data_IF_882933888945
#
_entry.id   IF_882933888945
#
_cell.length_a   1.000
_cell.length_b   1.000
_cell.length_c   1.000
_cell.angle_alpha   90.00
_cell.angle_beta   90.00
_cell.angle_gamma   90.00
#
_symmetry.space_group_name_H-M   'P 1'
#
loop_
_entity.id
_entity.type
_entity.pdbx_description
1 polymer ?
#
# COMPACT_ATOMS: atom_id res chain seq x y z
N UNK A 1 0.92 -11.48 24.21
CA UNK A 1 0.00 -11.33 22.40
C UNK A 1 0.79 -10.70 21.55
N UNK A 2 1.05 -11.43 20.40
CA UNK A 2 2.46 -10.77 19.92
C UNK A 2 1.29 -9.54 18.19
N UNK A 3 1.86 -8.71 18.40
CA UNK A 3 1.21 -7.30 17.22
C UNK A 3 2.31 -7.52 15.83
N UNK A 4 1.66 -7.25 15.05
CA UNK A 4 2.96 -7.13 13.53
C UNK A 4 2.22 -5.64 13.05
N UNK A 5 2.93 -5.10 12.72
CA UNK A 5 2.62 -3.59 12.01
C UNK A 5 3.11 -4.02 10.28
N UNK A 6 2.54 -3.86 9.29
CA UNK A 6 2.77 -4.00 7.84
C UNK A 6 2.01 -2.38 6.84
N UNK A 7 3.69 -1.85 6.71
CA UNK A 7 3.17 -0.93 5.66
C UNK A 7 2.94 -1.64 3.94
N UNK A 8 2.57 -0.90 3.63
CA UNK A 8 1.84 -0.79 1.90
C UNK A 8 2.13 0.14 1.40
N UNK A 9 3.39 -0.05 0.50
CA UNK A 9 3.61 0.84 -0.68
C UNK A 9 2.73 1.39 -1.39
N UNK A 10 2.15 2.21 -1.51
CA UNK A 10 1.50 3.09 -2.74
C UNK A 10 -0.11 2.27 -2.59
N UNK A 11 -0.38 2.16 -0.94
CA UNK A 11 -1.66 1.74 -0.97
C UNK A 11 -2.85 2.21 -2.48
N UNK A 12 -3.10 3.29 -2.67
CA UNK A 12 -4.00 4.25 -3.34
C UNK A 12 -3.56 3.34 -4.95
N UNK A 13 -2.18 3.33 -5.28
CA UNK A 13 -2.20 2.78 -7.01
C UNK A 13 -2.18 1.19 -6.77
N UNK A 14 -2.61 0.74 -5.96
CA UNK A 14 -3.25 -0.57 -6.23
C UNK A 14 -4.08 -1.17 -6.90
N UNK A 15 -5.21 -0.27 -6.28
CA UNK A 15 -6.67 0.03 -7.35
C UNK A 15 -6.28 0.07 -8.81
N UNK A 16 -6.95 -0.55 -9.75
CA UNK A 16 -7.38 -0.73 -10.94
C UNK A 16 -8.25 0.53 -10.46
N UNK A 17 -8.42 1.45 -11.71
CA UNK A 17 -9.94 1.93 -11.56
C UNK A 17 -10.90 1.72 -12.84
N UNK A 18 -12.04 1.01 -12.19
CA UNK A 18 -13.01 0.93 -12.87
C UNK A 18 -13.73 1.91 -13.42
N UNK A 19 -13.44 3.14 -13.60
CA UNK A 19 -14.02 4.03 -13.83
C UNK A 19 -13.45 4.72 -15.11
N UNK A 20 -13.61 5.04 -16.31
CA UNK A 20 -12.58 6.51 -17.31
C UNK A 20 -13.34 7.19 -16.44
N UNK A 21 -11.41 7.99 -15.69
CA UNK A 21 -11.38 9.11 -15.72
C UNK A 21 -10.39 9.42 -16.55
N UNK A 22 -10.72 10.93 -16.96
CA UNK A 22 -10.29 11.80 -18.03
C UNK A 22 -10.12 13.09 -17.09
N UNK A 23 -8.78 13.60 -17.38
CA UNK A 23 -8.42 14.91 -16.95
C UNK A 23 -7.69 15.86 -17.60
N UNK A 24 -7.63 17.11 -17.57
CA UNK A 24 -7.41 18.04 -18.39
C UNK A 24 -5.72 17.81 -18.25
N UNK A 25 -4.76 18.21 -18.90
CA UNK A 25 -3.46 18.02 -19.19
C UNK A 25 -2.83 18.45 -17.87
N UNK A 26 -1.89 18.81 -17.61
CA UNK A 26 -1.60 19.78 -16.32
C UNK A 26 -0.86 20.67 -17.11
N UNK A 27 -0.58 21.74 -16.35
CA UNK A 27 -0.36 23.28 -17.34
C UNK A 27 1.31 22.62 -17.15
N UNK A 28 1.95 22.23 -16.61
CA UNK A 28 3.38 22.18 -16.90
C UNK A 28 3.91 20.85 -17.36
N UNK A 29 3.36 19.67 -17.64
CA UNK A 29 3.52 19.03 -17.95
C UNK A 29 4.66 18.73 -19.31
N UNK A 30 4.00 19.66 -20.18
CA UNK A 30 4.82 19.72 -21.64
C UNK A 30 6.27 20.18 -21.47
N UNK A 31 6.16 21.00 -20.68
CA UNK A 31 7.70 21.66 -20.19
C UNK A 31 8.52 20.83 -19.68
N UNK A 32 7.96 19.88 -18.59
CA UNK A 32 8.51 19.10 -18.26
C UNK A 32 8.93 17.95 -18.66
N UNK A 33 7.89 17.45 -19.54
CA UNK A 33 8.85 16.52 -21.22
C UNK A 33 9.61 16.97 -21.57
N UNK A 34 9.72 18.39 -22.27
CA UNK A 34 10.73 18.85 -23.22
C UNK A 34 12.17 18.78 -22.16
N UNK A 35 12.06 19.38 -20.82
CA UNK A 35 13.49 18.77 -20.16
C UNK A 35 13.58 17.78 -19.75
N UNK A 36 12.83 17.05 -19.92
CA UNK A 36 13.54 15.50 -19.38
C UNK A 36 14.16 14.87 -20.78
N UNK A 37 13.49 15.54 -22.01
CA UNK A 37 13.95 15.03 -23.04
C UNK A 37 15.66 16.37 -23.71
N UNK A 38 15.47 17.00 -22.66
CA UNK A 38 16.42 17.81 -23.37
C UNK A 38 17.90 17.24 -21.97
N UNK A 39 17.22 16.87 -21.05
CA UNK A 39 18.30 17.23 -19.57
C UNK A 39 19.07 15.48 -19.55
N UNK A 40 18.05 14.21 -19.69
CA UNK A 40 18.37 12.51 -19.51
C UNK A 40 19.38 12.01 -20.75
N UNK A 41 19.99 11.26 -19.90
CA UNK A 41 20.79 10.27 -21.20
C UNK A 41 19.40 9.68 -21.64
N UNK A 42 19.87 9.01 -22.89
CA UNK A 42 18.65 8.18 -23.79
C UNK A 42 18.18 6.79 -22.96
N UNK A 43 17.42 6.85 -22.20
CA UNK A 43 16.55 5.90 -21.48
C UNK A 43 15.17 5.77 -21.90
N UNK A 44 14.72 4.82 -21.44
CA UNK A 44 13.29 4.25 -21.42
C UNK A 44 12.15 5.39 -21.13
N UNK A 45 12.76 5.71 -19.55
CA UNK A 45 11.73 7.34 -19.66
C UNK A 45 12.27 8.44 -20.79
N UNK A 46 13.29 8.78 -21.27
CA UNK A 46 13.53 9.99 -22.34
C UNK A 46 12.45 9.54 -23.35
N UNK A 47 12.23 7.82 -23.96
CA UNK A 47 11.92 7.32 -25.13
C UNK A 47 10.41 7.91 -25.30
N UNK A 48 9.47 7.33 -23.84
CA UNK A 48 8.36 7.47 -23.13
C UNK A 48 7.96 9.15 -23.04
N UNK A 49 8.68 9.73 -23.16
CA UNK A 49 8.67 11.10 -22.81
C UNK A 49 8.06 11.88 -24.16
N UNK A 50 9.72 12.12 -25.06
CA UNK A 50 9.20 12.09 -26.90
C UNK A 50 8.02 11.52 -26.98
N UNK A 51 7.70 10.34 -26.82
CA UNK A 51 6.27 9.68 -27.41
C UNK A 51 4.94 10.48 -26.84
N UNK A 52 4.97 10.67 -25.37
CA UNK A 52 4.06 11.39 -24.64
C UNK A 52 4.06 13.12 -25.84
N UNK A 53 5.33 13.89 -25.40
CA UNK A 53 4.99 15.26 -26.52
C UNK A 53 4.60 15.21 -27.83
N UNK A 54 4.99 14.00 -28.48
CA UNK A 54 4.45 13.90 -30.07
C UNK A 54 2.78 13.99 -29.89
N UNK A 55 2.34 12.98 -29.23
CA UNK A 55 0.58 12.98 -29.01
C UNK A 55 0.14 14.18 -28.39
N UNK A 56 0.79 14.86 -27.79
CA UNK A 56 0.23 16.26 -26.96
C UNK A 56 0.62 17.71 -28.22
N UNK A 57 1.38 17.53 -29.55
CA UNK A 57 1.34 18.23 -30.55
C UNK A 57 0.29 18.26 -30.85
N UNK A 58 -1.07 17.67 -30.99
CA UNK A 58 -2.50 17.31 -32.27
C UNK A 58 -3.53 17.76 -31.50
N UNK A 59 -3.78 19.28 -31.40
CA UNK A 59 -5.26 19.30 -30.78
C UNK A 59 -5.53 19.17 -29.69
N UNK A 60 -6.97 19.27 -28.74
CA UNK A 60 -7.34 18.79 -27.42
C UNK A 60 -7.47 17.76 -26.54
N UNK A 61 -6.25 17.34 -26.50
CA UNK A 61 -5.85 16.12 -25.57
C UNK A 61 -6.60 16.13 -24.33
N UNK A 62 -7.18 14.94 -23.73
CA UNK A 62 -7.12 14.70 -22.39
C UNK A 62 -6.12 13.38 -21.90
N UNK A 63 -5.66 13.37 -20.63
CA UNK A 63 -5.01 12.58 -20.09
C UNK A 63 -6.36 11.29 -19.69
N UNK A 64 -6.33 10.15 -19.94
CA UNK A 64 -7.01 9.20 -19.09
C UNK A 64 -6.00 8.18 -17.93
N UNK A 65 -6.34 8.71 -16.82
CA UNK A 65 -5.84 7.86 -15.67
C UNK A 65 -6.44 6.29 -15.70
N UNK A 66 -4.93 5.67 -15.81
CA UNK A 66 -4.92 4.15 -15.71
C UNK A 66 -4.95 3.58 -14.53
N UNK A 67 -4.48 4.21 -13.22
CA UNK A 67 -4.20 3.94 -11.96
C UNK A 67 -4.92 4.97 -11.07
N UNK A 68 -5.42 4.42 -10.11
CA UNK A 68 -5.85 5.48 -8.75
C UNK A 68 -4.20 6.61 -8.39
N UNK A 69 -4.59 7.54 -8.43
CA UNK A 69 -3.60 8.76 -7.92
C UNK A 69 -4.26 9.74 -6.86
N UNK A 70 -3.37 9.92 -5.82
CA UNK A 70 -3.51 10.64 -4.90
C UNK A 70 -4.80 11.35 -4.99
N UNK A 71 -6.18 11.76 -4.10
CA UNK A 71 -7.09 12.80 -4.60
C UNK A 71 -7.79 12.92 -4.95
N UNK A 72 -8.42 10.96 -5.92
CA UNK A 72 -9.26 11.06 -6.14
C UNK A 72 -10.29 10.59 -5.06
N UNK A 73 -11.31 10.50 -5.10
CA UNK A 73 -12.08 9.95 -3.92
C UNK A 73 -12.72 8.84 -4.31
N UNK A 74 -12.19 8.22 -5.47
CA UNK A 74 -12.70 6.68 -5.92
C UNK A 74 -10.94 6.06 -4.82
N UNK A 75 -10.40 7.10 -5.28
CA UNK A 75 -8.99 5.90 -4.66
C UNK A 75 -8.81 4.95 -3.82
N UNK A 76 -9.54 5.52 -2.43
CA UNK A 76 -9.97 4.93 -1.57
C UNK A 76 -10.44 3.31 -1.28
N UNK A 77 -11.75 3.80 -1.89
CA UNK A 77 -12.20 2.83 -1.79
C UNK A 77 -11.98 1.68 -2.62
N UNK A 78 -11.93 1.95 -4.13
CA UNK A 78 -10.76 0.92 -5.02
C UNK A 78 -9.85 0.24 -4.06
N UNK A 79 -9.16 1.15 -3.28
CA UNK A 79 -8.05 0.68 -2.23
C UNK A 79 -8.59 -0.78 -1.14
N UNK A 80 -9.76 -0.13 -0.92
CA UNK A 80 -10.21 -1.43 -0.03
C UNK A 80 -10.68 -2.41 -0.16
N UNK A 81 -11.66 -1.98 -1.55
CA UNK A 81 -12.63 -3.04 -1.77
C UNK A 81 -11.44 -4.33 -2.16
N UNK A 82 -10.20 -3.99 -3.14
CA UNK A 82 -9.01 -4.82 -2.99
C UNK A 82 -8.49 -5.50 -2.46
N UNK A 83 -8.51 -4.75 -1.31
CA UNK A 83 -7.42 -5.48 0.10
C UNK A 83 -8.85 -6.29 1.01
N UNK A 84 -9.94 -5.80 0.53
CA UNK A 84 -11.26 -6.47 1.24
C UNK A 84 -11.00 -7.89 0.77
N UNK A 85 -11.15 -8.49 -0.69
CA UNK A 85 -11.26 -9.15 -1.79
C UNK A 85 -10.20 -10.12 -0.68
N UNK A 86 -8.92 -9.70 -0.96
CA UNK A 86 -7.38 -10.40 -0.80
C UNK A 86 -7.86 -11.14 1.18
N UNK A 87 -8.24 -9.89 1.73
CA UNK A 87 -8.06 -10.14 3.41
C UNK A 87 -8.97 -11.61 3.70
N UNK A 88 -10.61 -11.32 2.87
CA UNK A 88 -11.64 -12.57 2.54
C UNK A 88 -10.92 -14.01 2.08
N UNK A 89 -10.15 -13.94 1.18
CA UNK A 89 -9.88 -14.97 0.45
C UNK A 89 -8.36 -15.40 1.54
N UNK A 90 -8.18 -15.16 2.15
CA UNK A 90 -7.16 -15.52 3.57
C UNK A 90 -8.33 -15.95 4.85
N UNK A 91 -9.48 -15.63 4.43
CA UNK A 91 -10.38 -16.79 5.74
C UNK A 91 -10.63 -15.62 6.79
N UNK A 92 -9.84 -14.10 6.92
CA UNK A 92 -10.48 -13.31 7.59
C UNK A 92 -11.95 -12.50 7.43
N UNK A 93 -13.09 -12.06 8.27
CA UNK A 93 -13.99 -11.34 8.33
C UNK A 93 -14.06 -9.99 8.72
N UNK A 94 -14.66 -9.03 8.34
CA UNK A 94 -15.06 -7.69 8.50
C UNK A 94 -16.23 -8.09 10.33
N UNK A 95 -15.62 -6.91 10.61
CA UNK A 95 -17.03 -7.05 11.88
C UNK A 95 -17.66 -6.05 11.32
N UNK A 96 -18.96 -6.42 12.04
CA UNK A 96 -19.49 -5.55 11.77
C UNK A 96 -19.75 -3.93 12.59
N UNK A 97 -19.39 -3.90 13.54
CA UNK A 97 -18.74 -2.16 14.17
C UNK A 97 -17.90 -1.11 12.99
N UNK A 98 -16.62 -1.75 12.54
CA UNK A 98 -16.20 -1.43 11.69
C UNK A 98 -15.31 -2.09 10.52
N UNK A 99 -15.70 -1.59 9.33
CA UNK A 99 -15.14 -2.39 8.09
C UNK A 99 -13.70 -2.59 7.54
N UNK A 100 -12.65 -1.55 8.51
CA UNK A 100 -11.40 -2.03 8.52
C UNK A 100 -10.84 -2.69 9.86
N UNK A 101 -11.96 -3.26 10.38
CA UNK A 101 -11.19 -4.78 11.22
C UNK A 101 -11.82 -5.92 10.73
N UNK A 102 -10.89 -6.66 10.86
CA UNK A 102 -10.81 -7.86 10.68
C UNK A 102 -10.67 -8.56 11.88
N UNK A 103 -11.24 -10.20 11.63
CA UNK A 103 -11.39 -11.25 12.49
C UNK A 103 -11.10 -12.59 11.70
N UNK A 104 -10.64 -13.88 12.50
CA UNK A 104 -10.30 -14.92 12.39
C UNK A 104 -10.25 -15.59 13.74
N UNK A 105 -11.74 -15.98 13.76
CA UNK A 105 -12.19 -16.59 15.32
C UNK A 105 -11.63 -18.15 15.28
N UNK A 106 -11.37 -18.66 14.13
CA UNK A 106 -10.44 -19.68 14.48
C UNK A 106 -8.81 -19.66 14.94
N UNK A 107 -8.49 -18.85 14.47
CA UNK A 107 -6.72 -18.45 14.64
C UNK A 107 -6.82 -17.34 15.73
N UNK A 108 -7.42 -16.98 16.24
CA UNK A 108 -7.95 -15.72 17.11
C UNK A 108 -6.62 -14.68 16.91
N UNK A 109 -6.90 -14.38 15.24
CA UNK A 109 -6.14 -13.25 14.72
C UNK A 109 -6.98 -11.98 14.48
N UNK A 110 -6.68 -10.43 15.12
CA UNK A 110 -7.03 -9.51 14.76
C UNK A 110 -6.27 -8.35 13.84
N UNK A 111 -7.24 -7.78 12.77
CA UNK A 111 -6.49 -6.91 11.44
C UNK A 111 -6.81 -5.66 11.74
N UNK A 112 -6.46 -4.81 11.60
CA UNK A 112 -6.76 -3.27 11.42
C UNK A 112 -6.24 -2.29 10.61
N UNK A 113 -7.24 -2.21 9.56
CA UNK A 113 -6.34 -0.91 8.27
C UNK A 113 -6.53 0.19 8.70
N UNK A 114 -5.84 0.73 8.64
CA UNK A 114 -5.78 2.47 8.55
C UNK A 114 -4.86 2.55 7.51
N UNK A 115 -5.75 3.20 5.70
CA UNK A 115 -4.82 3.57 4.63
C UNK A 115 -3.93 2.25 4.15
N UNK A 116 -2.33 2.81 4.49
CA UNK A 116 -1.75 2.39 4.22
C UNK A 116 -0.77 1.30 5.15
N UNK A 117 -1.36 1.44 6.42
CA UNK A 117 -0.97 0.38 7.25
C UNK A 117 -1.79 -0.65 7.63
N UNK A 118 -1.05 -1.53 8.56
CA UNK A 118 -2.28 -2.57 8.87
C UNK A 118 -1.51 -3.39 10.08
N UNK A 119 -2.15 -3.26 11.52
CA UNK A 119 -1.94 -3.90 12.61
C UNK A 119 -2.47 -4.80 12.55
N UNK A 120 -1.91 -5.92 12.70
CA UNK A 120 -2.03 -7.32 13.26
C UNK A 120 -1.87 -7.81 14.52
N UNK A 121 -3.07 -8.06 15.51
CA UNK A 121 -2.48 -8.86 16.65
C UNK A 121 -2.75 -10.27 16.49
N UNK A 122 -2.16 -10.99 17.03
CA UNK A 122 -2.05 -12.43 16.84
C UNK A 122 -1.54 -13.34 17.77
N UNK A 123 -1.60 -14.53 17.99
CA UNK A 123 -1.27 -15.62 18.43
C UNK A 123 -0.17 -16.59 18.10
N UNK A 124 -0.30 -17.24 16.61
CA UNK A 124 0.06 -17.61 16.27
C UNK A 124 0.80 -17.19 15.23
N UNK A 125 2.38 -17.92 15.08
CA UNK A 125 3.59 -17.37 14.34
C UNK A 125 3.45 -17.32 13.16
N UNK A 126 3.07 -19.06 12.95
CA UNK A 126 3.15 -19.53 11.85
C UNK A 126 2.10 -18.82 10.83
N UNK A 127 1.14 -19.32 11.49
CA UNK A 127 -0.32 -18.32 10.77
C UNK A 127 -0.06 -16.58 10.21
N UNK A 128 0.77 -15.77 11.10
CA UNK A 128 0.99 -14.76 10.36
C UNK A 128 1.88 -14.53 9.63
N UNK A 129 2.88 -15.30 9.44
CA UNK A 129 4.24 -15.72 8.63
C UNK A 129 3.46 -15.85 7.20
N UNK A 130 2.80 -16.82 7.21
CA UNK A 130 1.72 -17.49 5.92
C UNK A 130 0.67 -16.05 5.34
N UNK A 131 -0.10 -14.75 6.17
CA UNK A 131 -0.63 -14.26 6.03
C UNK A 131 0.24 -13.22 5.22
N UNK A 132 1.03 -12.80 5.65
CA UNK A 132 1.98 -11.87 5.64
C UNK A 132 2.84 -12.10 4.37
N UNK A 133 3.08 -13.43 3.98
CA UNK A 133 3.74 -14.28 2.35
C UNK A 133 2.64 -13.83 1.69
N UNK A 134 1.09 -14.43 1.98
CA UNK A 134 0.36 -13.96 0.85
C UNK A 134 0.17 -12.51 0.64
N UNK A 135 0.22 -11.73 1.73
CA UNK A 135 -0.20 -10.35 1.15
C UNK A 135 1.21 -9.61 0.65
N UNK A 136 2.34 -9.97 0.22
CA UNK A 136 3.53 -9.90 0.15
C UNK A 136 3.64 -11.04 -1.50
N UNK A 137 2.64 -11.07 -1.83
CA UNK A 137 2.32 -11.94 -3.32
C UNK A 137 1.83 -10.64 -3.70
N UNK A 138 0.65 -9.78 -3.09
CA UNK A 138 -0.46 -9.16 -3.96
C UNK A 138 -0.17 -7.74 -3.41
N UNK A 139 0.53 -7.64 -3.15
CA UNK A 139 1.31 -6.24 -2.88
C UNK A 139 2.47 -5.52 -2.03
N UNK A 140 2.65 -4.59 -2.63
CA UNK A 140 3.91 -4.83 -2.48
C UNK A 140 4.43 -4.12 -1.21
N UNK A 141 5.22 -4.36 -0.07
CA UNK A 141 5.17 -4.38 1.26
C UNK A 141 6.14 -3.41 1.61
N UNK A 142 6.50 -2.57 2.22
CA UNK A 142 7.78 -1.63 2.21
C UNK A 142 8.31 -2.10 3.24
N UNK A 143 7.69 -2.01 5.23
CA UNK A 143 8.43 -1.96 5.91
C UNK A 143 7.37 -3.26 6.83
N UNK A 144 8.22 -4.22 7.91
CA UNK A 144 7.74 -5.10 8.84
C UNK A 144 7.96 -4.64 10.08
N UNK A 145 7.26 -4.41 11.28
CA UNK A 145 7.65 -4.51 11.92
C UNK A 145 7.12 -5.33 13.38
N UNK A 146 7.75 -5.96 13.97
CA UNK A 146 6.92 -7.16 14.92
C UNK A 146 7.52 -6.84 16.80
N UNK A 147 5.84 -6.61 17.22
CA UNK A 147 6.23 -6.02 18.93
C UNK A 147 5.50 -7.07 19.82
N UNK A 148 6.22 -7.38 21.09
CA UNK A 148 5.36 -8.29 22.05
C UNK A 148 4.65 -7.78 22.66
N UNK A 149 3.56 -7.88 22.87
CA UNK A 149 2.44 -7.00 24.15
C UNK A 149 3.06 -8.57 25.67
N UNK A 150 4.23 -7.86 26.07
CA UNK A 150 4.02 -8.94 27.62
C UNK A 150 3.32 -8.04 28.66
N UNK A 151 2.67 -8.78 29.62
CA UNK A 151 1.66 -7.74 30.03
C UNK A 151 2.50 -6.69 31.52
N UNK A 152 3.54 -6.35 31.31
CA UNK A 152 4.52 -5.45 32.59
C UNK A 152 5.59 -4.68 31.19
N UNK A 153 5.04 -3.48 30.73
CA UNK A 153 5.57 -2.57 30.38
C UNK A 153 7.10 -2.48 29.92
N UNK A 154 7.50 -3.73 28.54
CA UNK A 154 8.20 -3.73 27.80
C UNK A 154 8.33 -3.95 26.65
N UNK A 155 8.12 -3.39 25.18
CA UNK A 155 8.38 -3.30 23.91
C UNK A 155 9.38 -3.78 23.73
N UNK A 156 9.64 -5.22 23.24
CA UNK A 156 10.99 -5.68 22.49
C UNK A 156 10.34 -5.56 21.21
N UNK A 157 11.13 -5.03 20.31
CA UNK A 157 11.59 -4.49 18.77
C UNK A 157 12.40 -5.95 18.07
N UNK A 158 11.53 -6.81 17.76
CA UNK A 158 12.54 -8.01 16.97
C UNK A 158 12.87 -7.30 15.48
N UNK A 159 13.73 -6.71 15.27
CA UNK A 159 14.18 -6.67 13.84
C UNK A 159 14.64 -7.90 13.31
N UNK A 160 14.17 -7.93 12.14
CA UNK A 160 15.04 -9.61 11.25
C UNK A 160 16.83 -9.72 11.91
N UNK A 161 17.44 -10.28 12.42
CA UNK A 161 18.50 -10.60 13.47
C UNK A 161 19.45 -9.61 14.50
N UNK A 162 18.68 -9.31 14.63
CA UNK A 162 19.42 -8.41 16.12
C UNK A 162 18.47 -7.84 17.00
N UNK A 163 18.27 -8.74 18.13
CA UNK A 163 17.77 -7.81 19.26
C UNK A 163 17.86 -6.65 20.09
N UNK A 164 17.34 -5.26 20.49
CA UNK A 164 18.01 -4.41 21.31
C UNK A 164 16.79 -4.57 22.28
N UNK A 165 17.38 -4.63 22.95
CA UNK A 165 16.79 -3.88 24.32
C UNK A 165 17.03 -2.41 24.98
N UNK A 166 15.92 -1.71 25.16
CA UNK A 166 16.28 -0.50 25.57
C UNK A 166 15.64 -0.42 27.29
N UNK A 167 16.32 -0.93 28.08
CA UNK A 167 16.25 -0.38 29.42
C UNK A 167 15.77 1.31 29.23
N UNK A 168 14.49 1.96 30.19
CA UNK A 168 13.96 2.83 30.70
C UNK A 168 14.19 2.79 31.99
N UNK A 169 15.39 3.31 32.54
CA UNK A 169 15.95 3.55 34.22
C UNK A 169 14.55 4.88 34.63
N UNK A 170 13.49 4.49 35.82
CA UNK A 170 13.14 5.10 36.28
C UNK A 170 13.91 6.60 36.78
#
# INVERSE_FOLDING_TARGET
MLISQIDIATAYLNGMIDILVYMEKPEMLQEMLERIVATEQETDLTEKARKMLSLLNGGDKVCRLNKAIYSLRQAGRQWHERLDKALKKLGLTPTNADPCVYYDKGKLTLLLVYVDDILIAYRDEANIRRLEEELAKNFVIRDRTHQVLSGDRSISKQKGDTSLTSRIHS
#
